data_IF_519555037112
#
_entry.id   IF_519555037112
#
_cell.length_a   1.000
_cell.length_b   1.000
_cell.length_c   1.000
_cell.angle_alpha   90.00
_cell.angle_beta   90.00
_cell.angle_gamma   90.00
#
_symmetry.space_group_name_H-M   'P 1'
#
loop_
_entity.id
_entity.type
_entity.pdbx_description
1 polymer ?
#
# COMPACT_ATOMS: atom_id res chain seq x y z
N UNK A 1 -4.77 0.84 12.66
CA UNK A 1 -4.16 1.32 13.80
C UNK A 1 -5.10 0.83 15.23
N UNK A 2 -6.24 0.09 14.57
CA UNK A 2 -7.64 -0.59 16.03
C UNK A 2 -7.36 -1.75 16.01
N UNK A 3 -6.43 -2.26 14.61
CA UNK A 3 -5.90 -3.80 15.23
C UNK A 3 -5.05 -3.77 16.01
N UNK A 4 -4.05 -2.84 15.93
CA UNK A 4 -2.48 -3.02 16.80
C UNK A 4 -2.83 -2.56 18.18
N UNK A 5 -3.82 -2.12 18.30
CA UNK A 5 -4.67 -1.45 19.59
C UNK A 5 -4.99 -2.39 20.32
N UNK A 6 -5.79 -3.62 19.79
CA UNK A 6 -6.59 -4.18 20.45
C UNK A 6 -5.58 -5.76 20.52
N UNK A 7 -4.69 -6.22 19.52
CA UNK A 7 -3.71 -6.78 19.67
C UNK A 7 -2.59 -6.79 20.14
N UNK A 8 -2.47 -5.55 20.89
CA UNK A 8 -1.34 -5.11 21.83
C UNK A 8 0.12 -4.70 21.31
N UNK A 9 -0.08 -4.66 20.18
CA UNK A 9 1.44 -5.00 18.99
C UNK A 9 1.63 -2.99 18.65
N UNK A 10 2.31 -2.38 19.48
CA UNK A 10 2.11 -0.95 19.69
C UNK A 10 3.34 -0.74 18.67
N UNK A 11 4.26 -1.51 18.71
CA UNK A 11 4.94 -1.57 17.04
C UNK A 11 4.38 -1.01 15.51
N UNK A 12 3.37 -2.20 15.25
CA UNK A 12 2.57 -1.54 14.26
C UNK A 12 1.42 0.12 14.44
N UNK A 13 1.34 -0.20 15.51
CA UNK A 13 0.57 1.16 16.60
C UNK A 13 1.51 2.56 15.41
N UNK A 14 2.90 2.80 16.01
CA UNK A 14 3.75 3.27 16.06
C UNK A 14 4.24 3.51 14.13
N UNK A 15 4.00 2.11 13.68
CA UNK A 15 4.81 2.56 11.89
C UNK A 15 3.60 3.09 11.26
N UNK A 16 2.16 3.02 11.48
CA UNK A 16 1.06 3.12 10.63
C UNK A 16 0.72 5.10 11.09
N UNK A 17 0.98 4.81 12.34
CA UNK A 17 1.42 6.82 12.10
C UNK A 17 2.16 7.91 11.15
N UNK A 18 3.03 7.21 10.92
CA UNK A 18 3.67 8.08 9.51
C UNK A 18 2.73 7.85 8.42
N UNK A 19 2.45 6.95 8.46
CA UNK A 19 1.51 6.31 6.71
C UNK A 19 -0.37 7.42 7.43
N UNK A 20 -0.64 7.37 8.32
CA UNK A 20 -1.51 8.40 8.42
C UNK A 20 -1.37 10.04 8.25
N UNK A 21 -0.04 10.42 8.68
CA UNK A 21 0.64 11.31 7.98
C UNK A 21 0.41 11.83 6.75
N UNK A 22 1.32 10.63 6.22
CA UNK A 22 1.52 11.04 4.54
C UNK A 22 0.17 10.85 3.92
N UNK A 23 -0.87 10.28 4.16
CA UNK A 23 -1.89 9.68 3.47
C UNK A 23 -3.04 11.20 4.07
N UNK A 24 -2.72 12.00 5.18
CA UNK A 24 -3.58 13.22 5.55
C UNK A 24 -2.91 14.00 4.63
N UNK A 25 -1.55 14.10 4.97
CA UNK A 25 -1.18 15.26 3.65
C UNK A 25 -1.96 15.24 2.26
N UNK A 26 -1.81 14.15 1.93
CA UNK A 26 -2.10 14.10 0.16
C UNK A 26 -3.40 13.99 0.20
N UNK A 27 -4.72 13.98 0.89
CA UNK A 27 -6.30 14.43 1.01
C UNK A 27 -6.09 15.38 1.33
N UNK A 28 -5.99 16.24 2.35
CA UNK A 28 -5.27 18.21 2.74
C UNK A 28 -4.87 18.32 1.34
N UNK A 29 -4.64 17.98 0.52
CA UNK A 29 -4.01 18.54 -1.08
C UNK A 29 -5.08 18.36 -1.72
N UNK A 30 -5.70 17.44 -1.62
CA UNK A 30 -6.73 16.79 -2.73
C UNK A 30 -7.58 17.77 -2.00
N UNK A 31 -7.90 18.21 -1.30
CA UNK A 31 -9.04 19.11 -0.71
C UNK A 31 -8.72 20.35 -1.57
N UNK A 32 -7.60 20.89 -1.20
CA UNK A 32 -7.26 22.43 -0.97
C UNK A 32 -7.35 23.05 -2.61
N UNK A 33 -7.16 21.51 -3.68
CA UNK A 33 -7.15 21.15 -5.17
C UNK A 33 -8.26 21.04 -5.78
N UNK A 34 -9.39 21.13 -4.89
CA UNK A 34 -11.11 20.74 -5.78
C UNK A 34 -11.04 19.50 -6.48
N UNK A 35 -9.59 18.76 -5.84
CA UNK A 35 -10.43 17.04 -6.79
C UNK A 35 -11.37 16.29 -5.55
N UNK A 36 -11.22 16.89 -4.30
CA UNK A 36 -11.83 15.80 -3.46
C UNK A 36 -12.66 16.77 -2.37
N UNK A 37 -14.37 16.92 -2.22
CA UNK A 37 -14.90 17.35 -1.34
C UNK A 37 -14.11 17.07 -0.14
N UNK A 38 -14.43 18.33 1.45
CA UNK A 38 -13.80 17.46 2.54
C UNK A 38 -14.98 16.63 2.99
N UNK A 39 -16.59 17.00 2.75
CA UNK A 39 -17.43 16.22 3.10
C UNK A 39 -17.35 14.30 2.82
N UNK A 40 -17.08 14.13 1.48
CA UNK A 40 -16.92 13.14 0.91
C UNK A 40 -15.43 12.32 1.80
N UNK A 41 -14.40 13.23 2.13
CA UNK A 41 -13.10 12.84 2.64
C UNK A 41 -13.33 12.36 4.01
N UNK A 42 -14.15 13.18 4.81
CA UNK A 42 -14.78 13.09 6.11
C UNK A 42 -15.42 11.97 6.28
N UNK A 43 -17.03 11.91 5.47
CA UNK A 43 -17.40 10.52 5.32
C UNK A 43 -16.82 9.63 5.23
N UNK A 44 -16.24 9.15 4.04
CA UNK A 44 -15.48 7.77 3.91
C UNK A 44 -14.51 7.44 5.08
N UNK A 45 -14.12 8.62 5.47
CA UNK A 45 -12.58 8.04 6.90
C UNK A 45 -13.79 8.00 8.50
N UNK A 46 -14.74 8.64 8.22
CA UNK A 46 -15.54 8.03 9.46
C UNK A 46 -16.12 6.75 9.26
N UNK A 47 -16.83 6.39 8.01
CA UNK A 47 -16.89 4.88 7.58
C UNK A 47 -16.08 4.50 7.66
N UNK A 48 -14.85 4.23 7.61
CA UNK A 48 -13.79 2.84 7.65
C UNK A 48 -13.26 3.23 9.21
N UNK A 49 -13.39 4.27 10.08
CA UNK A 49 -13.53 4.00 11.73
C UNK A 49 -14.54 3.26 11.74
N UNK A 50 -15.64 3.76 11.82
CA UNK A 50 -16.71 2.90 12.33
C UNK A 50 -16.96 1.47 12.06
N UNK A 51 -16.74 0.88 10.51
CA UNK A 51 -16.27 -0.42 10.32
C UNK A 51 -14.92 -1.15 10.99
N UNK A 52 -13.95 -0.36 11.08
CA UNK A 52 -13.21 -1.23 12.24
C UNK A 52 -13.19 -0.80 13.30
N UNK A 53 -14.10 -0.72 14.42
CA UNK A 53 -14.55 -0.54 15.30
C UNK A 53 -15.88 -1.59 15.79
N UNK A 54 -16.65 -1.86 14.45
CA UNK A 54 -17.92 -2.79 14.81
C UNK A 54 -17.12 -3.75 14.14
N UNK A 55 -15.89 -4.22 13.45
CA UNK A 55 -15.60 -5.32 13.49
C UNK A 55 -14.74 -5.76 14.63
N UNK A 56 -14.19 -4.70 15.01
CA UNK A 56 -13.53 -5.27 16.57
C UNK A 56 -14.85 -5.79 17.48
N UNK A 57 -15.57 -5.22 17.38
CA UNK A 57 -16.89 -5.53 18.59
C UNK A 57 -17.32 -6.81 18.39
N UNK A 58 -17.42 -7.14 17.01
CA UNK A 58 -17.63 -8.56 16.70
C UNK A 58 -16.35 -9.61 17.33
N UNK A 59 -15.33 -9.19 17.15
CA UNK A 59 -14.15 -10.00 16.75
C UNK A 59 -12.74 -9.49 16.74
N UNK A 60 -11.69 -9.56 17.45
CA UNK A 60 -10.21 -9.37 17.08
C UNK A 60 -9.73 -10.03 15.78
N UNK A 61 -10.39 -11.44 15.78
CA UNK A 61 -9.90 -11.86 14.41
C UNK A 61 -10.65 -11.45 13.22
N UNK A 62 -12.70 -11.33 12.92
CA UNK A 62 -12.73 -10.43 12.30
C UNK A 62 -12.11 -8.93 11.62
N UNK A 63 -11.49 -8.35 12.76
CA UNK A 63 -11.12 -7.24 12.54
C UNK A 63 -9.22 -7.49 11.85
N UNK A 64 -8.77 -8.58 12.43
CA UNK A 64 -7.20 -9.15 11.65
C UNK A 64 -7.19 -9.35 10.73
N UNK A 65 -8.65 -10.50 9.91
CA UNK A 65 -8.71 -10.58 8.79
C UNK A 65 -9.57 -9.53 7.69
N UNK A 66 -9.79 -8.62 8.01
CA UNK A 66 -10.30 -7.26 7.24
C UNK A 66 -8.76 -6.14 7.08
N UNK A 67 -7.54 -6.27 8.16
CA UNK A 67 -6.53 -6.08 8.02
C UNK A 67 -5.99 -6.41 7.03
N UNK A 68 -6.02 -7.85 6.96
CA UNK A 68 -5.32 -8.48 5.69
C UNK A 68 -5.66 -8.16 4.66
N UNK A 69 -6.99 -8.62 4.33
CA UNK A 69 -7.26 -7.99 2.76
C UNK A 69 -7.40 -6.49 2.37
N UNK A 70 -7.04 -5.09 3.79
CA UNK A 70 -7.70 -3.91 3.21
C UNK A 70 -5.72 -3.86 2.79
N UNK A 71 -4.79 -4.67 3.74
CA UNK A 71 -3.28 -4.14 3.75
C UNK A 71 -2.99 -5.02 2.50
N UNK A 72 -3.00 -6.41 2.27
CA UNK A 72 -2.29 -6.84 1.32
C UNK A 72 -3.17 -6.58 -0.29
N UNK A 73 -4.24 -5.89 -0.79
CA UNK A 73 -5.13 -5.87 -1.62
C UNK A 73 -4.37 -4.06 -1.96
N UNK A 74 -4.06 -3.19 -1.08
CA UNK A 74 -3.54 -2.28 -1.50
C UNK A 74 -2.82 -1.88 -2.85
N UNK A 75 -2.13 -2.43 -2.48
CA UNK A 75 -0.74 -2.69 -3.79
C UNK A 75 -1.18 -3.11 -5.08
N UNK A 76 -2.54 -4.25 -5.33
CA UNK A 76 -3.08 -4.90 -6.35
C UNK A 76 -3.33 -3.75 -7.83
N UNK A 77 -3.74 -2.90 -7.86
CA UNK A 77 -4.26 -1.71 -8.86
C UNK A 77 -3.04 -1.22 -9.14
N UNK A 78 -1.97 -0.68 -8.74
CA UNK A 78 -0.58 -0.85 -9.01
C UNK A 78 0.03 -1.75 -10.08
N UNK A 79 -0.20 -3.28 -9.68
CA UNK A 79 0.10 -4.25 -10.20
C UNK A 79 -0.20 -4.21 -11.85
N UNK A 80 -1.64 -4.21 -11.49
CA UNK A 80 -2.45 -4.17 -12.96
C UNK A 80 -1.76 -3.07 -13.67
N UNK A 81 -1.68 -1.88 -13.62
CA UNK A 81 -1.13 -0.48 -13.87
C UNK A 81 0.02 -1.35 -14.38
N UNK A 82 1.15 -1.36 -13.98
CA UNK A 82 2.43 -1.73 -14.41
C UNK A 82 2.49 -3.24 -14.92
N UNK A 83 1.58 -4.50 -15.19
CA UNK A 83 1.23 -5.06 -15.96
C UNK A 83 1.00 -4.74 -17.00
N UNK A 84 0.42 -3.56 -17.76
CA UNK A 84 -0.64 -3.08 -18.82
C UNK A 84 0.30 -1.90 -18.95
N UNK A 85 1.13 -1.57 -18.94
CA UNK A 85 1.93 0.38 -19.01
C UNK A 85 3.65 -0.70 -20.09
N UNK A 86 3.20 -0.15 -20.89
CA UNK A 86 4.91 -0.14 -21.35
C UNK A 86 6.03 0.53 -20.79
N UNK A 87 5.66 1.82 -20.70
CA UNK A 87 6.37 2.82 -20.41
C UNK A 87 6.49 3.63 -18.87
N UNK A 88 7.29 2.76 -18.10
CA UNK A 88 7.27 2.69 -16.88
C UNK A 88 8.24 3.85 -16.12
N UNK A 89 8.87 4.71 -17.33
CA UNK A 89 9.64 5.61 -16.21
C UNK A 89 9.75 6.58 -15.58
N UNK A 90 8.33 6.84 -15.05
CA UNK A 90 8.16 7.41 -13.90
C UNK A 90 7.82 6.55 -12.58
N UNK A 91 8.12 5.27 -12.76
CA UNK A 91 7.87 4.92 -11.19
C UNK A 91 9.23 4.50 -11.39
N UNK A 92 9.22 4.84 -9.81
CA UNK A 92 10.78 4.61 -9.09
C UNK A 92 11.17 3.25 -8.55
N UNK A 93 11.94 2.77 -9.08
CA UNK A 93 12.63 1.48 -8.90
C UNK A 93 12.89 1.42 -6.98
N UNK A 94 13.55 2.69 -6.79
CA UNK A 94 14.40 2.38 -5.65
C UNK A 94 12.81 2.39 -4.53
N UNK A 95 11.54 3.00 -4.86
CA UNK A 95 10.69 2.94 -3.87
C UNK A 95 10.01 1.90 -4.19
N UNK A 96 10.31 0.76 -4.73
CA UNK A 96 9.49 -0.49 -5.42
C UNK A 96 10.59 -1.23 -4.14
N UNK A 97 12.01 -1.27 -4.66
CA UNK A 97 13.09 -2.03 -3.43
C UNK A 97 12.94 -1.78 -2.25
N UNK A 98 12.55 -0.61 -1.47
CA UNK A 98 12.07 -0.23 0.21
C UNK A 98 10.39 -0.60 0.58
N UNK A 99 9.70 -1.17 -0.88
CA UNK A 99 8.71 -1.51 -0.71
C UNK A 99 9.01 -3.11 -0.18
N UNK A 100 9.48 -3.36 -0.64
CA UNK A 100 9.80 -4.80 -0.39
C UNK A 100 10.81 -5.62 0.25
N UNK A 101 12.03 -4.86 0.83
CA UNK A 101 12.58 -4.71 2.41
C UNK A 101 11.68 -4.55 3.29
N UNK A 102 10.81 -3.83 3.40
CA UNK A 102 9.81 -3.62 4.25
C UNK A 102 9.08 -4.35 4.65
N UNK A 103 8.31 -4.52 3.59
CA UNK A 103 7.33 -5.86 3.53
C UNK A 103 7.56 -6.99 4.37
N UNK A 104 9.22 -7.62 3.45
CA UNK A 104 9.91 -8.60 4.27
C UNK A 104 10.37 -8.14 5.54
N UNK A 105 10.42 -7.39 5.73
CA UNK A 105 10.49 -7.41 7.28
C UNK A 105 9.84 -7.23 8.46
N UNK A 106 8.25 -6.32 7.65
CA UNK A 106 7.07 -6.61 8.79
C UNK A 106 6.84 -8.53 8.52
N UNK A 107 7.03 -9.23 7.43
CA UNK A 107 6.45 -10.56 7.65
C UNK A 107 7.37 -11.42 8.35
N UNK A 108 8.82 -10.71 8.52
CA UNK A 108 9.37 -11.81 9.56
C UNK A 108 9.21 -11.34 10.96
N UNK A 109 9.11 -9.77 11.14
CA UNK A 109 8.19 -9.24 12.96
C UNK A 109 7.20 -10.05 12.50
N UNK A 110 6.20 -10.31 11.97
CA UNK A 110 4.59 -10.76 11.97
C UNK A 110 4.94 -12.19 12.75
N UNK A 111 5.85 -13.14 11.84
CA UNK A 111 6.12 -14.71 12.83
C UNK A 111 6.88 -14.23 13.94
N UNK A 112 7.42 -13.80 13.80
CA UNK A 112 8.15 -13.47 15.17
C UNK A 112 7.75 -13.41 16.53
N UNK A 113 6.60 -12.73 16.46
CA UNK A 113 5.55 -12.29 17.68
C UNK A 113 3.93 -13.25 17.29
N UNK A 114 3.95 -14.25 16.51
CA UNK A 114 3.03 -15.01 16.02
C UNK A 114 1.87 -14.37 15.57
N UNK A 115 2.00 -13.24 15.22
CA UNK A 115 0.86 -12.68 14.63
C UNK A 115 0.85 -12.79 13.05
N UNK A 116 0.22 -13.77 12.60
CA UNK A 116 -0.71 -13.61 11.39
C UNK A 116 -0.82 -12.70 10.47
N UNK A 117 -1.82 -11.90 11.31
CA UNK A 117 -2.54 -11.00 10.75
C UNK A 117 -1.28 -9.61 10.03
N UNK A 118 -0.60 -10.04 10.93
CA UNK A 118 0.80 -8.73 10.63
C UNK A 118 1.42 -9.28 9.49
N UNK A 119 1.83 -10.77 9.42
CA UNK A 119 2.82 -11.48 8.53
C UNK A 119 2.06 -11.70 6.72
N UNK A 120 1.02 -12.34 6.97
CA UNK A 120 -0.13 -12.58 6.00
C UNK A 120 0.09 -11.36 4.76
N UNK A 121 -0.54 -10.07 4.92
CA UNK A 121 -0.57 -9.37 3.93
C UNK A 121 1.14 -9.29 2.83
N UNK A 122 2.22 -9.02 3.96
CA UNK A 122 3.25 -9.22 3.05
C UNK A 122 3.56 -10.47 2.01
N UNK A 123 2.59 -11.64 2.39
CA UNK A 123 3.03 -13.00 1.02
C UNK A 123 2.28 -11.81 -0.10
N UNK A 124 1.53 -11.06 -0.48
CA UNK A 124 1.18 -10.56 -1.05
C UNK A 124 2.17 -9.37 -1.73
N UNK A 125 2.43 -8.57 -1.18
CA UNK A 125 2.91 -7.32 -1.02
C UNK A 125 4.26 -7.44 -1.81
N UNK A 126 4.97 -8.52 -0.88
CA UNK A 126 6.24 -8.69 -1.39
C UNK A 126 6.36 -9.26 -2.88
N UNK A 127 5.79 -10.29 -3.48
CA UNK A 127 5.86 -10.45 -5.29
C UNK A 127 5.24 -9.49 -5.78
N UNK A 128 4.65 -8.30 -5.27
CA UNK A 128 3.81 -7.18 -6.33
C UNK A 128 4.83 -6.23 -6.45
N UNK A 129 5.49 -5.97 -5.26
CA UNK A 129 6.66 -5.10 -5.63
C UNK A 129 7.81 -5.42 -6.01
N UNK A 130 8.13 -6.36 -6.04
CA UNK A 130 8.90 -6.98 -7.03
C UNK A 130 8.72 -7.28 -8.34
N UNK A 131 7.66 -7.54 -8.34
CA UNK A 131 7.22 -7.20 -9.87
C UNK A 131 7.02 -5.84 -10.67
N UNK A 132 6.29 -4.82 -9.76
CA UNK A 132 6.74 -3.81 -10.29
C UNK A 132 8.03 -2.89 -10.27
N UNK A 133 9.05 -3.56 -9.55
CA UNK A 133 10.06 -3.52 -9.69
C UNK A 133 10.71 -3.41 -10.64
N UNK A 134 10.91 -4.68 -11.01
CA UNK A 134 11.66 -5.74 -12.31
C UNK A 134 10.95 -5.06 -13.43
N UNK A 135 9.45 -4.57 -13.45
CA UNK A 135 8.85 -3.42 -14.98
C UNK A 135 9.69 -2.40 -15.26
N UNK A 136 9.49 -1.70 -13.70
CA UNK A 136 10.18 -0.32 -14.06
C UNK A 136 11.46 -0.06 -14.32
N UNK A 137 12.56 -1.04 -14.05
CA UNK A 137 13.81 -1.77 -14.36
C UNK A 137 13.81 -1.47 -15.91
N UNK A 138 13.25 -2.66 -16.33
CA UNK A 138 13.46 -3.27 -17.48
C UNK A 138 12.80 -2.05 -18.69
N UNK A 139 11.70 -1.02 -18.07
CA UNK A 139 11.21 0.34 -19.04
C UNK A 139 12.37 1.19 -18.81
N UNK A 140 13.00 1.57 -17.65
CA UNK A 140 13.98 2.68 -17.69
C UNK A 140 14.88 2.04 -18.79
N UNK A 141 15.60 0.50 -18.91
CA UNK A 141 16.92 0.48 -19.99
C UNK A 141 16.05 0.93 -21.15
N UNK A 142 14.69 0.53 -21.42
CA UNK A 142 14.36 0.65 -23.15
C UNK A 142 14.34 2.19 -23.43
N UNK A 143 13.15 2.74 -22.24
CA UNK A 143 13.14 4.36 -22.37
C UNK A 143 13.79 5.42 -22.06
N UNK A 144 14.73 5.22 -21.05
CA UNK A 144 15.38 5.78 -20.03
C UNK A 144 16.23 7.20 -20.81
N UNK A 145 16.88 6.88 -22.04
CA UNK A 145 17.04 7.58 -22.36
C UNK A 145 16.33 8.71 -23.81
N UNK A 146 14.90 8.24 -23.78
CA UNK A 146 13.59 9.36 -24.33
C UNK A 146 13.03 9.75 -23.40
N UNK A 147 12.99 11.03 -23.52
CA UNK A 147 11.78 11.59 -23.05
C UNK A 147 11.11 12.03 -23.78
N UNK A 148 10.93 11.22 -24.70
CA UNK A 148 9.23 11.24 -25.97
C UNK A 148 9.03 10.29 -25.91
N UNK A 149 7.66 9.97 -25.61
CA UNK A 149 6.75 8.71 -25.70
C UNK A 149 6.59 8.24 -27.26
N UNK A 150 7.28 8.39 -27.88
CA UNK A 150 7.04 8.20 -29.62
C UNK A 150 7.02 6.37 -29.47
N UNK A 151 6.30 5.70 -29.86
CA UNK A 151 5.97 4.33 -30.04
C UNK A 151 7.40 3.68 -30.52
N UNK A 152 7.85 3.16 -29.67
CA UNK A 152 8.97 2.13 -30.03
C UNK A 152 7.64 0.80 -30.44
N UNK A 153 7.50 0.05 -31.81
CA UNK A 153 7.05 -0.51 -32.14
C UNK A 153 6.82 -2.18 -31.13
N UNK A 154 5.77 -2.46 -30.41
CA UNK A 154 5.84 -3.71 -30.27
C UNK A 154 6.55 -5.00 -31.06
N UNK A 155 7.65 -5.54 -30.80
CA UNK A 155 7.95 -6.78 -31.35
C UNK A 155 7.54 -7.94 -30.70
#
# INVERSE_FOLDING_TARGET
MVYGFAAETYLVVLANVMTICGFGVVVVKQIKLGAVTFRKAFVVEAGVIALAILALVVSQDILGVLAVVVGGTGIVPQVVRAARTSHLVGVSVVTFAMVATMSVSWGIYGLMVDDLFVALPNVVIVPSSLFIMFRAIQSHRRYGNTTVATEVPAR
#
